data_IF_309296145265
#
_entry.id   IF_309296145265
#
_cell.length_a   1.000
_cell.length_b   1.000
_cell.length_c   1.000
_cell.angle_alpha   90.00
_cell.angle_beta   90.00
_cell.angle_gamma   90.00
#
_symmetry.space_group_name_H-M   'P 1'
#
loop_
_entity.id
_entity.type
_entity.pdbx_description
1 polymer ?
#
# COMPACT_ATOMS: atom_id res chain seq x y z
N UNK A 1 -22.25 10.75 31.09
CA UNK A 1 -21.28 12.58 31.06
C UNK A 1 -21.38 12.22 29.54
N UNK A 2 -21.96 13.34 29.17
CA UNK A 2 -21.34 13.57 27.68
C UNK A 2 -20.17 13.87 27.16
N UNK A 3 -19.69 13.77 25.86
CA UNK A 3 -18.92 14.26 24.70
C UNK A 3 -20.03 14.30 23.84
N UNK A 4 -20.20 15.19 22.94
CA UNK A 4 -20.76 15.81 21.56
C UNK A 4 -19.62 16.37 20.74
N UNK A 5 -19.34 15.93 19.87
CA UNK A 5 -17.96 16.34 18.96
C UNK A 5 -18.80 16.41 17.40
N UNK A 6 -19.34 17.80 16.96
CA UNK A 6 -19.38 18.21 15.95
C UNK A 6 -19.07 17.97 14.84
N UNK A 7 -19.53 17.61 13.70
CA UNK A 7 -18.51 17.58 12.77
C UNK A 7 -17.78 18.44 12.04
N UNK A 8 -17.13 17.66 11.00
CA UNK A 8 -16.66 18.70 10.09
C UNK A 8 -17.22 18.16 8.35
N UNK A 9 -18.73 18.73 7.77
CA UNK A 9 -18.53 18.80 6.62
C UNK A 9 -17.40 19.33 5.50
N UNK A 10 -16.70 18.37 4.37
CA UNK A 10 -16.47 18.92 3.18
C UNK A 10 -15.78 18.31 2.80
N UNK A 11 -15.96 18.01 1.51
CA UNK A 11 -15.01 17.24 0.49
C UNK A 11 -14.52 15.82 0.63
N UNK A 12 -15.29 14.84 0.34
CA UNK A 12 -14.86 14.25 -0.17
C UNK A 12 -13.73 14.27 -1.36
N UNK A 13 -13.04 13.21 -1.51
CA UNK A 13 -13.08 12.79 -3.16
C UNK A 13 -12.91 11.16 -2.92
N UNK A 14 -13.81 10.89 -4.05
CA UNK A 14 -13.87 9.70 -4.76
C UNK A 14 -13.42 8.03 -4.01
N UNK A 15 -13.79 7.79 -2.96
CA UNK A 15 -13.65 6.69 -2.37
C UNK A 15 -13.67 5.20 -3.41
N UNK A 16 -12.66 4.92 -3.93
CA UNK A 16 -12.73 4.03 -4.94
C UNK A 16 -12.87 2.84 -4.16
N UNK A 17 -14.01 2.78 -4.06
CA UNK A 17 -14.65 1.47 -3.68
C UNK A 17 -13.45 0.11 -4.08
N UNK A 18 -12.79 -0.72 -3.24
CA UNK A 18 -12.65 -1.78 -3.76
C UNK A 18 -13.55 -2.93 -3.88
N UNK A 19 -13.75 -3.71 -5.07
CA UNK A 19 -14.22 -4.56 -5.38
C UNK A 19 -14.42 -5.49 -4.15
N UNK A 20 -15.80 -6.13 -3.95
CA UNK A 20 -15.74 -6.89 -2.73
C UNK A 20 -14.89 -8.01 -3.37
N UNK A 21 -13.28 -8.53 -2.63
CA UNK A 21 -12.44 -9.24 -3.17
C UNK A 21 -13.35 -10.68 -2.22
N UNK A 22 -13.81 -11.59 -3.35
CA UNK A 22 -14.76 -12.85 -2.98
C UNK A 22 -13.46 -13.81 -2.48
N UNK A 23 -13.71 -14.35 -1.56
CA UNK A 23 -13.58 -15.11 -0.40
C UNK A 23 -13.94 -16.40 -1.07
N UNK A 24 -12.77 -17.28 -1.24
CA UNK A 24 -13.20 -18.70 -1.45
C UNK A 24 -12.84 -18.58 0.07
N UNK A 25 -13.43 -19.48 0.59
CA UNK A 25 -13.75 -20.10 2.06
C UNK A 25 -13.61 -22.03 1.26
N UNK A 26 -12.49 -22.23 2.35
CA UNK A 26 -12.33 -23.29 2.44
C UNK A 26 -11.93 -24.22 0.78
N UNK A 27 -10.18 -24.66 1.12
CA UNK A 27 -9.52 -25.58 0.89
C UNK A 27 -8.67 -25.92 1.25
N UNK A 28 -8.36 -26.53 2.42
CA UNK A 28 -6.41 -27.14 2.88
C UNK A 28 -6.19 -28.34 2.06
N UNK A 29 -5.22 -29.05 1.21
CA UNK A 29 -5.07 -29.95 0.53
C UNK A 29 -3.87 -30.61 1.76
N UNK A 30 -3.86 -31.06 3.09
CA UNK A 30 -3.56 -31.54 3.19
C UNK A 30 -3.36 -33.28 2.62
N UNK A 31 -2.52 -32.88 1.51
CA UNK A 31 -1.70 -34.58 1.42
C UNK A 31 -0.95 -34.41 0.17
N UNK A 32 0.69 -34.96 0.09
CA UNK A 32 1.29 -34.96 -0.88
C UNK A 32 3.16 -35.06 -0.15
N UNK A 33 2.78 -35.56 0.86
CA UNK A 33 4.29 -36.14 1.11
C UNK A 33 5.10 -36.32 -0.14
N UNK A 34 6.32 -35.43 -0.58
CA UNK A 34 7.61 -35.74 -1.45
C UNK A 34 8.77 -34.94 -0.64
N UNK A 35 9.53 -35.20 0.31
CA UNK A 35 10.90 -36.11 -0.26
C UNK A 35 11.78 -35.55 -1.39
N UNK A 36 11.74 -34.38 -1.56
CA UNK A 36 12.39 -33.68 -1.98
C UNK A 36 13.06 -32.32 -1.42
N UNK A 37 15.14 -32.28 -1.68
CA UNK A 37 15.72 -31.53 -0.44
C UNK A 37 15.19 -30.17 -0.15
N UNK A 38 14.68 -29.61 1.38
CA UNK A 38 14.21 -28.63 1.88
C UNK A 38 14.84 -27.20 1.41
N UNK A 39 15.76 -27.24 0.50
CA UNK A 39 16.24 -25.79 0.09
C UNK A 39 15.85 -25.24 -1.15
N UNK A 40 15.62 -26.10 -1.84
CA UNK A 40 15.26 -25.94 -3.46
C UNK A 40 13.72 -25.02 -3.35
N UNK A 41 12.20 -25.32 -2.98
CA UNK A 41 11.20 -24.84 -3.17
C UNK A 41 11.46 -23.46 -1.96
N UNK A 42 11.86 -24.10 -0.52
CA UNK A 42 12.02 -22.14 -0.24
C UNK A 42 12.42 -21.04 -0.52
N UNK A 43 13.26 -21.34 -1.62
CA UNK A 43 14.45 -20.26 -2.44
C UNK A 43 13.32 -19.85 -3.38
N UNK A 44 12.16 -20.68 -4.18
CA UNK A 44 11.64 -20.06 -5.54
C UNK A 44 10.66 -19.24 -4.55
N UNK A 45 10.03 -19.73 -3.64
CA UNK A 45 8.85 -18.73 -2.88
C UNK A 45 9.71 -17.41 -2.17
N UNK A 46 10.62 -17.52 -1.93
CA UNK A 46 11.31 -16.68 -1.38
C UNK A 46 11.45 -15.40 -2.66
N UNK A 47 11.44 -15.89 -3.90
CA UNK A 47 12.09 -15.20 -4.33
C UNK A 47 11.12 -14.67 -5.51
N UNK A 48 9.62 -15.15 -5.35
CA UNK A 48 8.40 -15.01 -5.73
C UNK A 48 8.07 -13.62 -4.43
N UNK A 49 8.06 -13.68 -3.70
CA UNK A 49 7.64 -12.65 -2.15
C UNK A 49 8.31 -11.96 -2.72
N UNK A 50 9.43 -11.89 -3.00
CA UNK A 50 10.54 -10.56 -2.88
C UNK A 50 10.27 -10.03 -4.09
N UNK A 51 10.19 -10.69 -5.55
CA UNK A 51 9.79 -9.91 -7.00
C UNK A 51 8.27 -9.48 -6.63
N UNK A 52 7.40 -9.80 -5.79
CA UNK A 52 5.90 -9.07 -5.27
C UNK A 52 6.39 -8.12 -4.69
N UNK A 53 7.07 -7.82 -3.37
CA UNK A 53 7.13 -7.28 -2.59
C UNK A 53 7.72 -5.39 -3.34
N UNK A 54 8.90 -6.29 -4.48
CA UNK A 54 9.32 -5.14 -5.36
C UNK A 54 8.33 -4.45 -6.47
N UNK A 55 7.38 -5.08 -6.95
CA UNK A 55 6.64 -5.13 -7.69
C UNK A 55 5.53 -4.10 -6.97
N UNK A 56 4.97 -4.12 -5.58
CA UNK A 56 3.99 -3.80 -4.86
C UNK A 56 4.56 -2.40 -4.25
N UNK A 57 5.97 -2.32 -4.21
CA UNK A 57 6.46 -1.09 -3.62
C UNK A 57 6.55 -0.11 -5.24
N UNK A 58 7.03 -0.43 -6.30
CA UNK A 58 6.72 0.31 -7.35
C UNK A 58 5.32 0.60 -7.94
N UNK A 59 4.51 0.07 -7.36
CA UNK A 59 3.09 0.61 -7.73
C UNK A 59 2.73 1.33 -6.77
N UNK A 60 2.92 1.13 -5.56
CA UNK A 60 2.20 2.28 -4.62
C UNK A 60 2.83 3.66 -4.86
N UNK A 61 4.42 3.74 -5.34
CA UNK A 61 4.85 4.77 -5.67
C UNK A 61 3.93 5.68 -6.51
N UNK A 62 3.74 4.48 -7.98
CA UNK A 62 3.06 5.16 -9.18
C UNK A 62 2.08 5.47 -8.89
N UNK A 63 1.21 5.44 -7.96
CA UNK A 63 0.26 5.05 -7.06
C UNK A 63 0.51 7.31 -6.45
N UNK A 64 1.09 7.19 -6.06
CA UNK A 64 1.05 7.71 -4.80
C UNK A 64 2.00 9.07 -5.67
N UNK A 65 2.93 9.27 -7.18
CA UNK A 65 3.28 9.97 -7.94
C UNK A 65 1.63 10.85 -8.39
N UNK A 66 0.69 9.83 -9.06
CA UNK A 66 -0.22 9.73 -9.98
C UNK A 66 -1.52 10.84 -8.78
N UNK A 67 -1.54 10.14 -7.70
CA UNK A 67 -2.82 11.00 -6.79
C UNK A 67 -1.78 12.34 -6.47
N UNK A 68 -0.49 12.32 -5.92
CA UNK A 68 0.23 13.88 -6.29
C UNK A 68 -0.33 15.03 -7.31
N UNK A 69 0.42 14.70 -8.43
CA UNK A 69 -0.26 15.15 -9.73
C UNK A 69 -1.49 15.51 -10.05
N UNK A 70 -2.20 14.88 -9.22
CA UNK A 70 -4.43 14.85 -9.41
C UNK A 70 -4.35 15.91 -8.14
N UNK A 71 -3.58 16.09 -7.41
CA UNK A 71 -4.00 16.79 -6.13
C UNK A 71 -3.40 18.37 -6.61
N UNK A 72 -2.25 18.23 -7.28
CA UNK A 72 -1.22 19.51 -7.72
C UNK A 72 -2.35 20.01 -8.46
N UNK A 73 -2.83 19.41 -9.61
CA UNK A 73 -3.76 20.00 -10.32
C UNK A 73 -5.25 20.73 -10.20
N UNK A 74 -5.76 20.12 -8.79
CA UNK A 74 -6.41 20.52 -8.37
C UNK A 74 -6.53 21.72 -7.43
N UNK A 75 -5.27 21.81 -6.67
CA UNK A 75 -4.33 22.40 -5.77
C UNK A 75 -3.93 24.33 -6.95
N UNK A 76 -3.92 24.05 -8.21
CA UNK A 76 -3.10 24.80 -9.39
C UNK A 76 -4.31 25.58 -9.84
N UNK A 77 -5.97 25.32 -9.48
CA UNK A 77 -6.87 25.80 -9.84
C UNK A 77 -7.19 26.88 -8.20
N UNK A 78 -6.68 26.65 -7.53
CA UNK A 78 -6.17 27.83 -5.94
C UNK A 78 -5.54 28.66 -6.39
N UNK A 79 -5.55 30.15 -5.08
CA UNK A 79 -5.27 30.96 -5.02
C UNK A 79 -4.67 31.61 -3.88
N UNK A 80 -3.33 32.00 -3.64
CA UNK A 80 -3.04 32.75 -2.27
C UNK A 80 -2.71 31.74 -1.73
N UNK A 81 -3.23 31.63 -0.23
CA UNK A 81 -2.54 30.96 1.10
C UNK A 81 -3.63 29.43 0.65
N UNK A 82 -4.16 29.05 0.50
CA UNK A 82 -5.44 27.66 -0.25
C UNK A 82 -4.52 27.02 -1.16
N UNK A 83 -3.90 27.49 -1.69
CA UNK A 83 -2.98 26.89 -2.92
C UNK A 83 -1.95 26.72 -2.43
N UNK A 84 -1.19 27.34 -1.07
CA UNK A 84 -0.01 26.78 -0.38
C UNK A 84 -0.55 25.22 0.91
N UNK A 85 -1.32 25.98 1.19
CA UNK A 85 -1.51 24.88 1.82
C UNK A 85 -1.82 23.34 1.54
N UNK A 86 -2.93 23.79 0.23
CA UNK A 86 -3.23 22.27 -0.53
C UNK A 86 -2.34 22.02 -1.15
N UNK A 87 -1.06 22.45 -1.98
CA UNK A 87 0.06 21.80 -2.12
C UNK A 87 0.96 21.08 -1.10
N UNK A 88 1.06 21.79 -0.14
CA UNK A 88 1.81 21.20 1.24
C UNK A 88 0.80 19.80 1.40
N UNK A 89 0.15 19.80 1.95
CA UNK A 89 -0.85 18.68 2.41
C UNK A 89 -0.53 17.74 1.75
N UNK A 90 -0.64 17.96 0.17
CA UNK A 90 -0.81 16.69 -1.23
C UNK A 90 0.55 16.30 -0.78
N UNK A 91 1.39 17.33 -1.21
CA UNK A 91 3.22 16.69 -0.83
C UNK A 91 3.31 15.98 0.46
N UNK A 92 2.61 16.08 1.77
CA UNK A 92 2.66 15.55 2.77
C UNK A 92 2.26 14.34 2.54
N UNK A 93 0.98 14.34 1.95
CA UNK A 93 0.14 13.20 1.86
C UNK A 93 1.14 12.00 0.54
N UNK A 94 1.55 12.27 -0.10
CA UNK A 94 2.86 11.73 -1.30
C UNK A 94 3.75 10.89 -0.28
N UNK A 95 4.62 12.05 0.70
CA UNK A 95 5.68 11.35 1.30
C UNK A 95 5.26 10.32 2.49
N UNK A 96 4.37 10.71 2.91
CA UNK A 96 3.21 9.71 3.55
C UNK A 96 3.33 7.91 2.78
N UNK A 97 2.71 8.27 1.72
CA UNK A 97 1.99 7.24 0.95
C UNK A 97 3.88 6.47 0.43
N UNK A 98 4.79 7.21 0.60
CA UNK A 98 6.19 6.53 0.21
C UNK A 98 6.51 6.01 1.29
N UNK A 99 6.57 6.79 2.04
CA UNK A 99 7.11 6.07 3.60
C UNK A 99 6.50 5.08 3.93
N UNK A 100 5.27 4.68 3.73
CA UNK A 100 4.37 3.34 4.08
C UNK A 100 4.46 2.53 3.09
N UNK A 101 5.04 2.64 1.97
CA UNK A 101 5.38 1.79 0.91
C UNK A 101 6.90 0.75 1.07
N UNK A 102 7.70 1.87 1.65
CA UNK A 102 9.02 1.57 1.89
C UNK A 102 8.82 1.19 3.18
N UNK A 103 8.33 1.25 3.76
CA UNK A 103 7.80 0.20 5.47
C UNK A 103 7.24 -1.46 5.07
N UNK A 104 6.04 -1.43 4.28
CA UNK A 104 6.00 -2.86 3.77
C UNK A 104 6.59 -3.25 3.07
N UNK A 105 7.74 -2.55 2.35
CA UNK A 105 8.66 -3.37 0.96
C UNK A 105 9.99 -4.09 2.77
N UNK A 106 10.29 -3.00 3.42
CA UNK A 106 11.56 -3.53 3.90
C UNK A 106 10.94 -4.52 5.23
N UNK A 107 9.71 -4.48 5.21
CA UNK A 107 9.20 -5.71 6.29
C UNK A 107 9.04 -7.12 5.51
N UNK A 108 7.97 -7.32 4.26
CA UNK A 108 8.48 -7.99 3.74
C UNK A 108 9.89 -8.75 2.83
N UNK A 109 11.00 -7.76 2.93
CA UNK A 109 12.28 -8.48 2.43
C UNK A 109 13.15 -8.69 3.82
N UNK A 110 12.70 -8.22 5.08
CA UNK A 110 12.53 -9.39 6.54
C UNK A 110 12.27 -10.12 6.21
N UNK A 111 10.89 -10.67 6.03
CA UNK A 111 10.36 -12.13 6.36
C UNK A 111 10.76 -12.50 5.19
N UNK A 112 10.95 -12.53 3.71
CA UNK A 112 11.62 -13.16 3.21
C UNK A 112 13.44 -13.74 3.37
N UNK A 113 13.85 -12.58 4.56
CA UNK A 113 15.46 -12.95 5.11
C UNK A 113 15.24 -14.01 6.01
N UNK A 114 14.41 -13.83 7.10
CA UNK A 114 13.55 -14.87 7.71
C UNK A 114 14.01 -16.24 7.50
N UNK A 115 13.39 -16.49 6.61
CA UNK A 115 12.50 -18.11 5.78
C UNK A 115 13.78 -18.39 5.16
N UNK A 116 14.49 -17.69 4.78
CA UNK A 116 16.07 -18.14 4.40
C UNK A 116 17.37 -18.02 5.09
N UNK A 117 16.87 -18.33 6.54
CA UNK A 117 18.02 -19.16 7.53
C UNK A 117 17.34 -20.34 8.19
#
# INVERSE_FOLDING_TARGET
>A
MAVAADAPKSTAPAATTPPPMTAPAATPPASGSMAASPKAEVKADAKAMKAKADGDYKAAKAKADADYKAAKAECGKKTGADKKACTKDAKAAHDGAIKMAKAEHDKEAADVKAMKK
#
